data_IF_097775015480
#
_entry.id   IF_097775015480
#
_cell.length_a   1.000
_cell.length_b   1.000
_cell.length_c   1.000
_cell.angle_alpha   90.00
_cell.angle_beta   90.00
_cell.angle_gamma   90.00
#
_symmetry.space_group_name_H-M   'P 1'
#
loop_
_entity.id
_entity.type
_entity.pdbx_description
1 polymer ?
#
# COMPACT_ATOMS: atom_id res chain seq x y z
N UNK A 1 1.48 14.90 -0.96
CA UNK A 1 0.19 14.87 0.27
C UNK A 1 -1.17 15.51 -1.10
N UNK A 2 -1.10 15.39 -1.81
CA UNK A 2 -2.55 15.61 -3.18
C UNK A 2 -3.02 13.93 -3.01
N UNK A 3 -2.48 12.66 -3.60
CA UNK A 3 -2.81 11.68 -3.71
C UNK A 3 -3.38 11.19 -2.45
N UNK A 4 -3.07 11.50 -1.08
CA UNK A 4 -3.85 10.86 -0.25
C UNK A 4 -5.22 11.84 0.21
N UNK A 5 -4.96 13.14 -0.25
CA UNK A 5 -6.32 13.78 -0.54
C UNK A 5 -7.26 13.25 -1.31
N UNK A 6 -6.95 12.99 -2.45
CA UNK A 6 -7.76 12.18 -3.44
C UNK A 6 -8.56 10.66 -3.25
N UNK A 7 -7.47 10.14 -2.73
CA UNK A 7 -7.96 9.00 -1.73
C UNK A 7 -8.86 8.92 -0.87
N UNK A 8 -8.48 9.78 0.23
CA UNK A 8 -9.75 10.40 1.25
C UNK A 8 -11.30 10.88 0.70
N UNK A 9 -10.83 11.68 -0.23
CA UNK A 9 -12.06 12.46 -1.01
C UNK A 9 -13.26 11.29 -1.70
N UNK A 10 -12.10 10.35 -2.62
CA UNK A 10 -12.62 8.80 -3.12
C UNK A 10 -13.37 8.03 -2.16
N UNK A 11 -12.71 7.81 -1.35
CA UNK A 11 -13.36 6.72 -0.08
C UNK A 11 -14.14 7.60 0.30
N UNK A 12 -14.81 8.90 0.70
CA UNK A 12 -15.90 9.54 1.72
C UNK A 12 -17.15 9.56 0.67
N UNK A 13 -16.75 9.85 -0.80
CA UNK A 13 -18.26 9.46 -1.80
C UNK A 13 -18.32 8.42 -2.67
N UNK A 14 -17.85 7.52 -2.46
CA UNK A 14 -18.23 5.84 -2.62
C UNK A 14 -19.30 5.59 -1.84
N UNK A 15 -20.51 5.08 -3.05
CA UNK A 15 -21.57 4.32 -2.34
C UNK A 15 -21.59 2.78 -2.04
N UNK A 16 -20.30 2.77 -1.79
CA UNK A 16 -19.54 0.81 -1.41
C UNK A 16 -18.70 0.99 -0.47
N UNK A 17 -18.12 1.81 0.44
CA UNK A 17 -16.94 1.86 0.68
C UNK A 17 -16.25 0.65 1.10
N UNK A 18 -14.65 0.95 0.43
CA UNK A 18 -14.02 -0.47 0.77
C UNK A 18 -13.56 -0.64 2.38
N UNK A 19 -13.05 -1.64 2.55
CA UNK A 19 -12.15 -1.53 3.97
C UNK A 19 -11.10 -0.88 3.68
N UNK A 20 -10.48 -0.44 2.67
CA UNK A 20 -8.81 -0.26 2.55
C UNK A 20 -8.79 0.65 1.49
N UNK A 21 -8.46 1.16 1.20
CA UNK A 21 -8.16 2.51 0.16
C UNK A 21 -6.38 2.55 -0.45
N UNK A 22 -5.96 2.23 -1.24
CA UNK A 22 -4.43 2.08 -1.24
C UNK A 22 -4.08 3.32 -1.70
N UNK A 23 -3.09 4.10 -1.41
CA UNK A 23 -3.29 5.29 -2.06
C UNK A 23 -2.09 5.61 -2.73
N UNK A 24 -2.01 5.82 -3.99
CA UNK A 24 -1.03 5.93 -5.38
C UNK A 24 -0.59 4.30 -5.48
N UNK A 25 -0.07 4.33 -6.36
CA UNK A 25 0.54 3.47 -7.58
C UNK A 25 1.67 2.35 -6.50
N UNK A 26 2.45 2.75 -5.69
CA UNK A 26 2.59 2.04 -5.18
C UNK A 26 2.58 1.06 -3.76
N UNK A 27 1.49 1.54 -3.07
CA UNK A 27 0.71 1.30 -2.07
C UNK A 27 -0.22 -0.11 -2.67
N UNK A 28 -0.99 0.59 -3.67
CA UNK A 28 -1.74 -0.88 -4.87
C UNK A 28 -0.48 -1.98 -4.87
N UNK A 29 1.29 -1.11 -5.19
CA UNK A 29 1.93 -2.64 -5.76
C UNK A 29 2.25 -3.91 -4.32
N UNK A 30 2.22 -2.73 -3.25
CA UNK A 30 3.10 -3.62 -2.23
C UNK A 30 1.83 -4.17 -1.30
N UNK A 31 0.48 -3.66 -1.51
CA UNK A 31 -0.54 -4.52 -0.99
C UNK A 31 -0.68 -6.02 -2.40
N UNK A 32 -0.55 -5.46 -3.42
CA UNK A 32 -0.28 -6.86 -4.19
C UNK A 32 0.78 -7.97 -3.92
N UNK A 33 2.18 -7.50 -3.51
CA UNK A 33 3.09 -7.96 -3.50
C UNK A 33 3.31 -8.83 -2.27
N UNK A 34 2.66 -8.19 -0.86
CA UNK A 34 2.34 -8.79 0.27
C UNK A 34 1.09 -10.05 0.29
N UNK A 35 0.71 -9.79 -1.14
CA UNK A 35 -0.26 -11.25 -0.93
C UNK A 35 0.01 -12.53 -1.91
N UNK A 36 0.99 -12.02 -2.59
CA UNK A 36 1.89 -13.40 -3.68
C UNK A 36 3.21 -13.71 -3.11
N UNK A 37 4.12 -12.50 -2.66
CA UNK A 37 5.69 -12.43 -2.16
C UNK A 37 5.37 -13.24 -0.87
N UNK A 38 6.21 -14.51 -0.32
CA UNK A 38 6.30 -15.03 0.97
C UNK A 38 7.04 -14.55 1.91
N UNK A 39 6.61 -13.85 3.00
CA UNK A 39 6.90 -12.78 3.99
C UNK A 39 8.10 -12.62 4.27
N UNK A 40 9.38 -13.88 4.37
CA UNK A 40 10.28 -13.53 4.39
C UNK A 40 10.92 -12.67 3.07
N UNK A 41 10.68 -13.04 1.70
CA UNK A 41 11.44 -12.39 0.68
C UNK A 41 10.59 -11.08 0.47
N UNK A 42 9.39 -10.54 1.36
CA UNK A 42 8.81 -9.23 1.12
C UNK A 42 9.52 -8.51 1.98
N UNK A 43 9.88 -8.91 3.17
CA UNK A 43 10.57 -8.38 4.12
C UNK A 43 11.56 -7.82 4.39
N UNK A 44 12.74 -9.07 3.52
CA UNK A 44 13.92 -8.29 3.32
C UNK A 44 14.12 -7.34 2.03
N UNK A 45 13.18 -7.20 1.05
CA UNK A 45 13.06 -6.64 0.39
C UNK A 45 12.83 -5.01 0.75
N UNK A 46 11.90 -4.72 1.66
CA UNK A 46 11.43 -4.02 2.04
C UNK A 46 12.00 -3.37 3.31
N UNK A 47 12.82 -4.05 4.18
CA UNK A 47 13.75 -3.77 5.11
C UNK A 47 15.22 -3.05 4.22
N UNK A 48 15.66 -3.66 3.09
CA UNK A 48 16.67 -2.80 2.24
C UNK A 48 16.38 -1.83 1.35
N UNK A 49 14.83 -1.51 1.10
CA UNK A 49 14.46 0.24 0.64
C UNK A 49 14.25 0.94 1.82
N UNK A 50 13.44 0.85 3.01
CA UNK A 50 13.53 1.44 4.31
C UNK A 50 14.99 1.46 4.65
N UNK A 51 16.18 0.98 4.71
CA UNK A 51 17.49 1.05 5.38
C UNK A 51 17.31 0.76 6.71
N UNK A 52 16.61 0.00 6.99
CA UNK A 52 16.14 -1.30 8.43
C UNK A 52 17.49 -2.16 8.51
N UNK A 53 17.88 -2.22 9.74
CA UNK A 53 19.03 -3.67 9.54
C UNK A 53 18.14 -4.70 9.58
N UNK A 54 18.75 -6.21 8.96
CA UNK A 54 18.66 -7.58 8.69
C UNK A 54 17.89 -8.15 9.43
#
# INVERSE_FOLDING_TARGET
PEVVANTVLAAATDPAPKKRYAAGKMARQVSFLRRFVPASAFDKSLRKQLGLPA
#
